data_IF_719597629051
#
_entry.id   IF_719597629051
#
_cell.length_a   1.000
_cell.length_b   1.000
_cell.length_c   1.000
_cell.angle_alpha   90.00
_cell.angle_beta   90.00
_cell.angle_gamma   90.00
#
_symmetry.space_group_name_H-M   'P 1'
#
loop_
_entity.id
_entity.type
_entity.pdbx_description
1 polymer ?
#
# COMPACT_ATOMS: atom_id res chain seq x y z
N UNK A 1 18.16 -7.11 -15.81
CA UNK A 1 18.11 -7.80 -14.91
C UNK A 1 17.84 -9.38 -15.24
N UNK A 2 17.95 -9.38 -16.52
CA UNK A 2 17.88 -10.72 -17.56
C UNK A 2 17.98 -10.65 -18.56
N UNK A 3 19.50 -10.76 -18.75
CA UNK A 3 20.40 -10.59 -19.95
C UNK A 3 20.72 -12.12 -20.78
N UNK A 4 20.58 -13.08 -19.86
CA UNK A 4 20.93 -14.32 -20.60
C UNK A 4 19.90 -15.20 -20.04
N UNK A 5 19.57 -16.16 -20.73
CA UNK A 5 18.90 -17.42 -20.08
C UNK A 5 19.84 -18.38 -19.79
N UNK A 6 19.77 -18.34 -18.69
CA UNK A 6 20.77 -19.65 -17.66
C UNK A 6 20.19 -21.40 -18.49
N UNK A 7 19.33 -21.44 -19.07
CA UNK A 7 18.81 -22.62 -19.35
C UNK A 7 18.72 -23.08 -20.85
N UNK A 8 19.55 -22.04 -21.21
CA UNK A 8 20.10 -22.32 -22.91
C UNK A 8 20.69 -23.33 -23.03
N UNK A 9 21.11 -24.38 -23.87
CA UNK A 9 22.11 -25.37 -24.09
C UNK A 9 22.11 -26.71 -23.04
N UNK A 10 20.93 -26.87 -21.96
CA UNK A 10 20.90 -27.38 -20.93
C UNK A 10 20.84 -28.92 -21.68
N UNK A 11 21.39 -30.12 -21.38
CA UNK A 11 21.51 -31.05 -22.09
C UNK A 11 20.08 -32.00 -21.87
N UNK A 12 19.51 -31.90 -20.47
CA UNK A 12 18.11 -32.64 -20.28
C UNK A 12 17.07 -31.43 -20.54
N UNK A 13 16.93 -30.59 -21.38
CA UNK A 13 16.31 -29.58 -21.54
C UNK A 13 15.65 -29.74 -23.55
N UNK A 14 14.98 -29.25 -23.75
CA UNK A 14 14.59 -28.80 -24.75
C UNK A 14 15.38 -27.43 -25.02
N UNK A 15 14.89 -26.94 -26.48
CA UNK A 15 15.37 -25.64 -26.50
C UNK A 15 13.87 -24.58 -25.84
N UNK A 16 12.55 -25.46 -26.47
CA UNK A 16 11.48 -24.78 -26.00
C UNK A 16 11.44 -24.80 -24.60
N UNK A 17 11.50 -25.59 -23.83
CA UNK A 17 11.28 -25.93 -22.24
C UNK A 17 12.56 -24.55 -21.53
N UNK A 18 13.16 -24.58 -22.33
CA UNK A 18 14.24 -24.16 -21.81
C UNK A 18 14.00 -22.61 -21.57
N UNK A 19 12.97 -22.04 -22.83
CA UNK A 19 12.90 -20.56 -22.98
C UNK A 19 11.40 -20.42 -22.16
N UNK A 20 10.76 -21.84 -22.05
CA UNK A 20 9.17 -21.58 -21.03
C UNK A 20 9.75 -21.02 -19.77
N UNK A 21 10.60 -21.95 -19.30
CA UNK A 21 11.06 -21.89 -17.55
C UNK A 21 11.55 -20.56 -17.20
N UNK A 22 12.38 -20.04 -18.31
CA UNK A 22 12.87 -18.64 -18.48
C UNK A 22 11.69 -17.55 -18.33
N UNK A 23 11.05 -17.97 -19.02
CA UNK A 23 9.64 -16.73 -18.77
C UNK A 23 9.18 -16.63 -17.74
N UNK A 24 8.71 -17.78 -16.93
CA UNK A 24 8.32 -18.52 -15.84
C UNK A 24 9.18 -17.79 -14.55
N UNK A 25 10.22 -17.78 -14.73
CA UNK A 25 11.56 -17.12 -13.79
C UNK A 25 11.34 -15.88 -14.17
N UNK A 26 11.10 -15.19 -14.77
CA UNK A 26 10.63 -13.74 -15.00
C UNK A 26 9.42 -13.55 -14.92
N UNK A 27 8.27 -13.97 -14.78
CA UNK A 27 7.21 -13.44 -14.59
C UNK A 27 7.11 -13.78 -13.03
N UNK A 28 7.69 -14.66 -12.17
CA UNK A 28 7.57 -14.97 -10.98
C UNK A 28 7.88 -13.73 -10.21
N UNK A 29 9.60 -13.67 -10.46
CA UNK A 29 10.38 -12.26 -10.44
C UNK A 29 9.18 -11.09 -10.33
N UNK A 30 8.79 -10.55 -11.31
CA UNK A 30 7.70 -9.50 -11.65
C UNK A 30 6.62 -9.62 -10.65
N UNK A 31 5.69 -10.95 -10.20
CA UNK A 31 4.93 -10.78 -9.56
C UNK A 31 5.29 -10.64 -8.03
N UNK A 32 6.63 -11.18 -7.58
CA UNK A 32 7.36 -10.53 -6.50
C UNK A 32 7.72 -9.45 -6.43
N UNK A 33 8.02 -8.56 -7.15
CA UNK A 33 8.02 -6.81 -7.27
C UNK A 33 6.67 -6.48 -6.73
N UNK A 34 5.28 -6.94 -8.02
CA UNK A 34 4.39 -6.23 -7.51
C UNK A 34 3.61 -6.30 -6.70
N UNK A 35 3.84 -7.59 -5.68
CA UNK A 35 3.52 -8.17 -3.96
C UNK A 35 4.31 -6.84 -2.96
N UNK A 36 5.45 -7.30 -3.43
CA UNK A 36 6.30 -6.55 -2.34
C UNK A 36 6.11 -4.96 -2.93
N UNK A 37 5.40 -4.19 -3.64
CA UNK A 37 4.93 -2.86 -3.51
C UNK A 37 3.68 -2.61 -3.30
N UNK A 38 2.81 -3.85 -3.70
CA UNK A 38 1.28 -3.69 -2.86
C UNK A 38 1.66 -3.90 -1.45
N UNK A 39 2.22 -4.71 -1.03
CA UNK A 39 2.63 -4.56 0.63
C UNK A 39 3.36 -3.08 0.96
N UNK A 40 3.99 -2.83 0.33
CA UNK A 40 4.65 -1.44 0.94
C UNK A 40 3.21 -0.51 1.00
N UNK A 41 3.07 -0.37 -0.30
CA UNK A 41 1.47 0.73 -0.50
C UNK A 41 -0.01 -0.02 0.60
N UNK A 42 0.26 -1.07 0.95
CA UNK A 42 -0.69 -1.31 2.20
C UNK A 42 -0.36 -0.43 3.45
N UNK A 43 1.07 -0.55 3.69
CA UNK A 43 1.36 0.17 5.21
C UNK A 43 1.70 1.29 5.25
N UNK A 44 1.99 2.35 4.12
CA UNK A 44 2.17 3.25 4.15
C UNK A 44 1.30 4.09 4.48
N UNK A 45 0.39 4.18 3.30
CA UNK A 45 -0.49 5.44 3.69
C UNK A 45 -1.52 4.89 4.85
N UNK A 46 -1.80 4.04 5.41
CA UNK A 46 -1.90 3.60 6.98
C UNK A 46 -1.49 4.70 8.18
N UNK A 47 -0.10 4.85 8.31
CA UNK A 47 0.48 5.92 9.46
C UNK A 47 0.02 6.93 9.20
N UNK A 48 0.34 7.50 7.93
CA UNK A 48 0.29 9.19 7.41
C UNK A 48 -1.35 9.37 7.37
N UNK A 49 -2.01 8.86 7.06
CA UNK A 49 -3.41 8.92 7.12
C UNK A 49 -4.58 8.48 8.52
N UNK A 50 -3.69 8.00 9.34
CA UNK A 50 -3.65 7.58 11.21
C UNK A 50 -3.58 9.02 11.91
N UNK A 51 -2.16 9.85 11.11
CA UNK A 51 -1.82 10.99 11.63
C UNK A 51 -2.75 12.12 11.84
N UNK A 52 -3.44 11.98 10.50
CA UNK A 52 -3.80 12.86 9.63
C UNK A 52 -5.50 12.96 10.71
N UNK A 53 -6.27 11.53 10.95
CA UNK A 53 -7.16 11.70 11.22
C UNK A 53 -6.96 11.84 12.78
N UNK A 54 -6.38 11.79 13.43
CA UNK A 54 -5.93 12.33 14.80
C UNK A 54 -5.56 13.53 15.20
N UNK A 55 -4.82 13.97 13.87
CA UNK A 55 -4.95 16.03 14.35
C UNK A 55 -6.04 16.63 14.31
N UNK A 56 -7.25 15.66 13.55
CA UNK A 56 -8.71 16.25 13.02
C UNK A 56 -9.38 16.18 14.39
N UNK A 57 -9.40 14.85 14.65
CA UNK A 57 -9.82 14.49 15.89
C UNK A 57 -9.55 15.48 17.22
N UNK A 58 -8.63 16.13 16.97
CA UNK A 58 -8.12 17.04 18.53
C UNK A 58 -8.71 18.32 18.07
N UNK A 59 -8.93 18.71 16.84
CA UNK A 59 -9.46 19.89 16.40
C UNK A 59 -11.08 19.82 15.97
N UNK A 60 -11.40 18.92 16.04
CA UNK A 60 -13.32 18.47 16.38
C UNK A 60 -13.40 18.47 17.51
N UNK A 61 -13.10 18.04 18.40
CA UNK A 61 -13.32 17.62 19.95
C UNK A 61 -13.46 19.13 20.29
N UNK A 62 -12.28 20.25 20.12
CA UNK A 62 -12.65 21.83 20.76
C UNK A 62 -13.59 22.46 19.77
N UNK A 63 -13.57 22.15 18.61
CA UNK A 63 -15.35 22.87 17.81
C UNK A 63 -16.49 22.19 18.57
N UNK A 64 -16.78 20.73 18.88
CA UNK A 64 -17.66 20.10 19.37
C UNK A 64 -17.92 21.03 20.75
N UNK A 65 -17.15 21.39 21.68
CA UNK A 65 -17.06 21.98 23.03
C UNK A 65 -17.65 23.20 22.94
N UNK A 66 -17.04 23.61 21.92
CA UNK A 66 -17.62 25.85 21.70
C UNK A 66 -18.49 25.82 20.87
N UNK A 67 -19.09 24.64 20.17
CA UNK A 67 -20.70 24.34 19.30
C UNK A 67 -21.32 24.01 20.76
N UNK A 68 -21.58 22.98 21.29
CA UNK A 68 -22.29 22.64 22.78
C UNK A 68 -22.24 24.23 23.44
N UNK A 69 -20.77 24.44 24.17
CA UNK A 69 -21.07 25.79 24.95
C UNK A 69 -22.04 26.91 24.05
N UNK A 70 -21.83 27.20 22.88
CA UNK A 70 -22.46 28.32 22.17
C UNK A 70 -24.32 27.64 22.37
N UNK A 71 -24.39 26.61 22.09
CA UNK A 71 -25.66 26.45 22.43
C UNK A 71 -26.46 25.99 23.94
N UNK A 72 -25.80 26.17 24.40
CA UNK A 72 -26.12 26.61 25.80
C UNK A 72 -25.93 27.68 26.29
N UNK A 73 -25.41 28.71 25.88
CA UNK A 73 -24.96 29.85 25.80
C UNK A 73 -26.74 30.46 25.40
N UNK A 74 -27.29 29.89 24.26
CA UNK A 74 -28.32 31.11 23.93
C UNK A 74 -29.54 30.34 24.34
N UNK A 75 -29.65 28.97 24.61
CA UNK A 75 -30.93 28.38 25.49
C UNK A 75 -30.99 29.09 27.08
N UNK A 76 -29.92 29.11 28.12
CA UNK A 76 -29.70 29.88 29.47
C UNK A 76 -30.60 31.27 28.87
N UNK A 77 -29.54 32.16 28.15
CA UNK A 77 -29.76 33.64 28.02
C UNK A 77 -31.73 34.00 27.39
N UNK A 78 -32.54 32.63 26.61
CA UNK A 78 -33.82 32.49 26.08
C UNK A 78 -34.78 32.69 27.74
#
# INVERSE_FOLDING_TARGET
IFLNNPYTGHPSLTALEADVLWEYAKLAANVKQVANKAKGLSKEPDEQLLARLRDLEKKMGLVLTLFKASIWGVINEQ
#
